data_IF_856171038066
#
_entry.id   IF_856171038066
#
_cell.length_a   1.000
_cell.length_b   1.000
_cell.length_c   1.000
_cell.angle_alpha   90.00
_cell.angle_beta   90.00
_cell.angle_gamma   90.00
#
_symmetry.space_group_name_H-M   'P 1'
#
loop_
_entity.id
_entity.type
_entity.pdbx_description
1 polymer ?
#
# COMPACT_ATOMS: atom_id res chain seq x y z
N UNK A 1 -26.18 -9.91 12.56
CA UNK A 1 -24.45 -10.05 12.30
C UNK A 1 -24.29 -9.33 11.22
N UNK A 2 -23.64 -8.45 10.62
CA UNK A 2 -23.74 -8.11 9.89
C UNK A 2 -22.38 -8.65 8.93
N UNK A 3 -22.86 -9.07 7.24
CA UNK A 3 -21.60 -10.22 6.70
C UNK A 3 -20.29 -9.43 6.52
N UNK A 4 -19.04 -9.55 6.82
CA UNK A 4 -17.69 -9.33 6.68
C UNK A 4 -17.44 -8.38 5.27
N UNK A 5 -16.59 -7.60 5.49
CA UNK A 5 -16.73 -6.45 4.02
C UNK A 5 -15.95 -7.85 3.12
N UNK A 6 -16.32 -7.38 1.60
CA UNK A 6 -15.74 -8.16 0.78
C UNK A 6 -14.09 -7.44 0.43
N UNK A 7 -14.49 -5.97 0.55
CA UNK A 7 -13.23 -5.31 0.37
C UNK A 7 -12.83 -4.12 1.75
N UNK A 8 -11.72 -3.96 2.12
CA UNK A 8 -11.23 -3.05 2.96
C UNK A 8 -10.31 -2.63 2.37
N UNK A 9 -10.41 -0.73 2.19
CA UNK A 9 -9.25 -0.35 1.77
C UNK A 9 -8.85 0.79 3.00
N UNK A 10 -6.79 0.83 2.97
CA UNK A 10 -6.50 1.22 3.75
C UNK A 10 -5.70 1.90 3.54
N UNK A 11 -5.80 3.68 4.18
CA UNK A 11 -5.14 4.72 3.52
C UNK A 11 -4.02 5.09 4.54
N UNK A 12 -2.52 4.93 4.31
CA UNK A 12 -1.88 5.40 5.53
C UNK A 12 -1.80 7.07 5.20
N UNK A 13 -2.42 8.22 5.86
CA UNK A 13 -2.27 9.47 6.04
C UNK A 13 -1.63 10.00 7.14
N UNK A 14 -0.77 10.95 6.40
CA UNK A 14 0.56 12.04 7.47
C UNK A 14 0.36 13.18 6.56
N UNK A 15 -0.42 14.31 7.19
CA UNK A 15 0.05 15.85 6.59
C UNK A 15 -0.72 15.38 5.10
N UNK A 16 -1.71 15.08 5.51
CA UNK A 16 -2.62 15.16 4.12
C UNK A 16 -3.84 15.66 3.83
N UNK A 17 -4.45 16.98 4.44
CA UNK A 17 -4.99 17.89 4.84
C UNK A 17 -5.58 18.57 3.66
N UNK A 18 -5.13 18.44 2.98
CA UNK A 18 -4.76 19.22 0.92
C UNK A 18 -5.76 17.84 0.05
N UNK A 19 -5.20 16.74 0.45
CA UNK A 19 -5.80 15.67 -0.48
C UNK A 19 -6.67 14.67 -0.09
N UNK A 20 -6.55 14.12 1.52
CA UNK A 20 -7.42 13.32 1.95
C UNK A 20 -9.00 13.32 1.66
N UNK A 21 -9.97 14.73 1.31
CA UNK A 21 -11.07 15.13 1.38
C UNK A 21 -11.30 14.52 0.16
N UNK A 22 -10.67 14.80 -0.98
CA UNK A 22 -10.50 14.64 -2.19
C UNK A 22 -10.81 13.04 -2.30
N UNK A 23 -9.70 12.62 -1.93
CA UNK A 23 -9.24 11.57 -1.92
C UNK A 23 -10.81 10.57 -1.62
N UNK A 24 -11.14 10.92 -0.08
CA UNK A 24 -12.24 9.84 0.44
C UNK A 24 -13.59 10.45 -0.65
N UNK A 25 -13.88 11.40 -0.81
CA UNK A 25 -15.21 11.83 -2.02
C UNK A 25 -14.98 10.94 -3.31
N UNK A 26 -13.97 10.43 -3.56
CA UNK A 26 -13.62 9.72 -4.74
C UNK A 26 -13.85 8.10 -4.43
N UNK A 27 -13.05 7.47 -3.69
CA UNK A 27 -13.29 6.56 -3.10
C UNK A 27 -14.41 5.61 -2.39
N UNK A 28 -15.01 6.68 -1.58
CA UNK A 28 -17.16 6.72 -1.37
C UNK A 28 -17.71 6.34 -3.02
N UNK A 29 -17.34 7.44 -3.66
CA UNK A 29 -18.66 7.37 -5.05
C UNK A 29 -18.07 5.96 -5.86
N UNK A 30 -16.60 5.18 -5.25
CA UNK A 30 -16.25 4.02 -6.45
C UNK A 30 -17.33 3.08 -5.57
N UNK A 31 -16.78 3.05 -4.13
CA UNK A 31 -17.62 1.90 -3.25
C UNK A 31 -19.42 2.11 -3.18
N UNK A 32 -19.75 3.54 -3.51
CA UNK A 32 -21.24 3.34 -3.67
C UNK A 32 -21.78 2.43 -5.43
N UNK A 33 -20.93 2.43 -5.69
CA UNK A 33 -21.43 1.58 -7.22
C UNK A 33 -21.07 0.13 -7.00
N UNK A 34 -20.65 -0.10 -6.02
CA UNK A 34 -20.13 -1.53 -5.33
C UNK A 34 -21.36 -2.73 -5.65
N UNK A 35 -21.37 -3.55 -5.77
CA UNK A 35 -22.35 -4.37 -5.01
C UNK A 35 -22.17 -5.16 -3.61
N UNK A 36 -20.94 -5.23 -3.72
CA UNK A 36 -20.56 -5.73 -2.22
C UNK A 36 -20.27 -4.96 -1.15
N UNK A 37 -20.75 -5.56 0.10
CA UNK A 37 -20.17 -4.68 1.25
C UNK A 37 -18.72 -4.19 1.28
N UNK A 38 -18.48 -2.89 1.78
CA UNK A 38 -16.96 -2.75 1.40
C UNK A 38 -16.57 -1.57 3.26
N UNK A 39 -15.37 -1.69 3.55
CA UNK A 39 -14.81 -0.63 4.42
C UNK A 39 -14.47 0.36 4.05
N UNK A 40 -13.47 1.11 4.94
CA UNK A 40 -12.85 2.01 4.68
C UNK A 40 -11.88 2.43 5.95
N UNK A 41 -10.93 2.34 5.82
CA UNK A 41 -9.65 2.76 7.14
C UNK A 41 -8.78 3.81 6.55
N UNK A 42 -9.01 5.15 7.25
CA UNK A 42 -7.77 5.74 7.38
C UNK A 42 -6.64 5.86 8.43
N UNK A 43 -5.56 5.50 8.57
CA UNK A 43 -4.89 5.47 9.58
C UNK A 43 -4.25 6.63 9.54
N UNK A 44 -4.43 7.65 10.36
CA UNK A 44 -3.78 8.83 10.47
C UNK A 44 -2.26 8.47 11.38
N UNK A 45 -1.06 8.91 11.10
CA UNK A 45 0.57 8.98 11.39
C UNK A 45 0.80 9.89 11.86
N UNK A 46 0.37 10.82 12.80
CA UNK A 46 1.02 11.37 13.78
C UNK A 46 1.16 12.87 12.93
N UNK A 47 0.47 13.29 12.20
CA UNK A 47 -0.10 14.32 11.45
C UNK A 47 0.06 15.98 12.68
N UNK A 48 0.19 17.11 11.79
CA UNK A 48 0.72 18.30 12.49
C UNK A 48 -0.79 19.19 11.79
N UNK A 49 -0.72 19.07 10.99
CA UNK A 49 -2.12 19.93 9.99
C UNK A 49 -3.76 19.01 10.44
N UNK A 50 -4.73 19.34 9.78
CA UNK A 50 -5.39 19.26 9.78
C UNK A 50 -6.68 17.53 9.18
N UNK A 51 -5.40 16.86 9.34
CA UNK A 51 -5.40 15.49 8.97
C UNK A 51 -6.57 14.66 9.35
N UNK A 52 -6.15 14.73 10.67
CA UNK A 52 -7.19 13.42 11.74
C UNK A 52 -8.39 14.14 12.20
N UNK A 53 -8.68 15.69 12.06
CA UNK A 53 -9.44 16.18 12.18
C UNK A 53 -10.62 16.04 10.97
N UNK A 54 -10.02 16.24 9.89
CA UNK A 54 -10.88 16.19 8.75
C UNK A 54 -11.25 14.53 8.50
N UNK A 55 -10.47 13.47 9.09
CA UNK A 55 -10.64 12.14 8.74
C UNK A 55 -12.27 11.98 9.68
N UNK A 56 -11.88 12.58 10.71
CA UNK A 56 -13.09 12.36 11.93
C UNK A 56 -14.43 13.11 11.04
N UNK A 57 -14.53 14.24 10.82
CA UNK A 57 -15.58 14.65 10.44
C UNK A 57 -16.01 13.59 8.86
N UNK A 58 -15.64 13.16 8.43
CA UNK A 58 -16.04 12.75 7.03
C UNK A 58 -16.74 11.21 7.75
N UNK A 59 -16.32 10.92 9.30
CA UNK A 59 -16.97 9.18 9.58
C UNK A 59 -18.38 9.88 9.89
N UNK A 60 -19.11 11.09 10.33
CA UNK A 60 -20.12 11.50 10.54
C UNK A 60 -21.13 11.47 9.19
N UNK A 61 -20.46 11.16 8.00
CA UNK A 61 -21.42 11.04 6.45
C UNK A 61 -21.07 9.71 6.07
N UNK A 62 -20.32 9.25 6.29
CA UNK A 62 -19.50 7.88 5.70
C UNK A 62 -19.45 6.79 7.06
N UNK A 63 -20.23 6.15 7.34
CA UNK A 63 -20.56 4.89 8.85
C UNK A 63 -19.44 4.03 8.36
N UNK A 64 -19.62 3.42 7.19
CA UNK A 64 -18.16 2.70 6.65
C UNK A 64 -16.61 3.09 7.31
N UNK A 65 -16.76 4.39 7.19
CA UNK A 65 -15.51 4.86 7.69
C UNK A 65 -14.64 4.70 9.06
N UNK A 66 -13.67 3.93 9.39
CA UNK A 66 -12.92 4.15 10.79
C UNK A 66 -11.69 4.82 10.58
N UNK A 67 -11.55 5.67 11.19
CA UNK A 67 -10.17 6.28 11.58
C UNK A 67 -9.25 5.78 12.97
N UNK A 68 -8.35 5.13 12.16
CA UNK A 68 -7.11 4.86 13.67
C UNK A 68 -5.94 5.78 13.49
N UNK A 69 -5.33 6.22 14.53
CA UNK A 69 -4.46 6.93 15.32
C UNK A 69 -3.38 5.79 15.28
N UNK A 70 -2.04 5.82 15.03
CA UNK A 70 -0.69 5.76 15.51
C UNK A 70 0.14 6.53 15.57
N UNK A 71 0.58 6.15 17.00
CA UNK A 71 1.51 7.71 17.53
C UNK A 71 2.85 7.25 17.33
N UNK A 72 3.37 6.54 15.98
CA UNK A 72 4.93 6.51 16.05
C UNK A 72 5.02 6.68 14.43
N UNK A 73 5.68 7.25 14.12
CA UNK A 73 5.45 7.82 13.02
C UNK A 73 6.19 6.30 11.79
N UNK A 74 5.97 6.64 10.70
CA UNK A 74 5.98 5.69 9.87
C UNK A 74 5.14 4.92 8.95
N UNK A 75 4.98 5.07 7.29
CA UNK A 75 4.20 4.60 6.23
C UNK A 75 3.76 3.33 6.40
N UNK A 76 5.47 2.04 6.50
CA UNK A 76 5.01 1.08 7.19
C UNK A 76 4.16 0.99 8.67
N UNK A 77 4.22 1.54 9.01
CA UNK A 77 3.30 1.19 10.30
C UNK A 77 1.94 1.70 10.36
N UNK A 78 1.63 2.95 9.91
CA UNK A 78 0.08 3.13 9.55
C UNK A 78 -0.12 1.97 8.65
N UNK A 79 0.41 1.51 7.89
CA UNK A 79 -0.24 0.18 6.52
C UNK A 79 -0.28 -1.10 7.30
N UNK A 80 0.44 -1.13 8.38
CA UNK A 80 0.31 -2.66 8.99
C UNK A 80 -0.64 -2.51 10.29
N UNK A 81 -0.63 -1.21 10.84
CA UNK A 81 -2.21 -1.42 11.44
C UNK A 81 -3.22 -1.18 10.96
N UNK A 82 -3.60 -0.85 10.08
CA UNK A 82 -4.37 -0.76 9.24
C UNK A 82 -4.74 -1.82 8.31
N UNK A 83 -4.09 -2.36 7.83
CA UNK A 83 -3.88 -4.23 7.60
C UNK A 83 -4.44 -5.01 8.40
N UNK A 84 -3.89 -4.89 9.66
CA UNK A 84 -4.23 -5.81 10.90
C UNK A 84 -5.72 -5.43 11.54
N UNK A 85 -5.81 -4.64 11.46
CA UNK A 85 -7.31 -3.61 11.85
C UNK A 85 -8.45 -4.07 10.70
N UNK A 86 -7.92 -4.29 9.72
CA UNK A 86 -9.10 -4.68 8.48
C UNK A 86 -9.68 -5.80 8.63
N UNK A 87 -10.86 -5.92 8.81
CA UNK A 87 -11.53 -7.72 8.41
C UNK A 87 -12.46 -7.75 6.79
N UNK A 88 -12.00 -6.92 6.20
CA UNK A 88 -12.23 -7.93 4.45
C UNK A 88 -12.00 -8.73 3.29
N UNK A 89 -12.25 -9.45 2.78
CA UNK A 89 -11.72 -10.40 1.99
C UNK A 89 -10.91 -10.39 1.59
N UNK A 90 -10.95 -9.28 1.01
CA UNK A 90 -9.41 -8.80 0.26
C UNK A 90 -9.28 -6.95 1.12
N UNK A 91 -8.01 -6.76 0.49
CA UNK A 91 -7.38 -5.57 2.03
C UNK A 91 -6.46 -4.37 1.02
N UNK A 92 -7.12 -3.69 0.61
CA UNK A 92 -6.81 -2.48 -0.59
C UNK A 92 -6.00 -1.89 0.56
N UNK A 93 -4.59 -1.19 0.05
CA UNK A 93 -3.40 -0.17 0.34
C UNK A 93 -3.55 0.28 -0.63
N UNK A 94 -4.25 1.95 -0.45
CA UNK A 94 -4.06 3.10 -1.50
C UNK A 94 -3.56 4.13 -1.12
N UNK A 95 -2.89 4.96 -1.52
CA UNK A 95 -2.51 6.46 -1.38
C UNK A 95 -3.38 7.64 -1.35
N UNK A 96 -3.01 8.06 -0.11
CA UNK A 96 -3.94 9.29 -0.33
C UNK A 96 -3.82 10.13 -1.66
N UNK A 97 -3.40 10.40 -2.74
CA UNK A 97 -2.85 11.25 -3.92
C UNK A 97 -3.45 10.55 -4.34
N UNK A 98 -4.07 9.49 -4.30
CA UNK A 98 -4.66 8.34 -5.82
C UNK A 98 -3.70 8.95 -7.17
N UNK A 99 -2.74 8.84 -7.09
CA UNK A 99 -2.40 8.53 -8.21
C UNK A 99 -2.47 7.30 -9.26
N UNK A 100 -2.91 6.39 -8.97
CA UNK A 100 -3.87 5.48 -9.94
C UNK A 100 -5.58 5.99 -9.42
N UNK A 101 -6.29 5.93 -10.94
CA UNK A 101 -7.52 6.10 -10.80
C UNK A 101 -8.44 5.11 -9.92
N UNK A 102 -9.19 5.21 -9.04
CA UNK A 102 -10.16 4.67 -8.24
C UNK A 102 -10.55 3.55 -8.81
N UNK A 103 -11.10 3.72 -9.81
CA UNK A 103 -11.81 2.48 -10.63
C UNK A 103 -11.28 1.54 -11.34
N UNK A 104 -9.64 1.43 -11.11
CA UNK A 104 -8.79 0.32 -11.82
C UNK A 104 -8.47 -0.50 -10.50
N UNK A 105 -9.07 -0.09 -9.37
CA UNK A 105 -9.33 -1.04 -7.82
C UNK A 105 -10.04 -2.58 -8.30
N UNK A 106 -10.58 -2.16 -9.15
CA UNK A 106 -11.50 -3.17 -9.87
C UNK A 106 -10.83 -4.51 -11.07
N UNK A 107 -9.43 -4.12 -10.97
CA UNK A 107 -8.95 -4.83 -11.50
C UNK A 107 -7.85 -5.79 -10.49
N UNK A 108 -7.98 -5.50 -9.53
CA UNK A 108 -7.12 -6.14 -8.40
C UNK A 108 -7.82 -7.20 -7.88
N UNK A 109 -9.43 -7.47 -8.22
CA UNK A 109 -10.47 -8.31 -7.16
C UNK A 109 -10.88 -9.60 -7.97
N UNK A 110 -11.13 -10.15 -7.96
CA UNK A 110 -11.55 -11.54 -8.72
C UNK A 110 -13.38 -10.67 -9.63
N UNK A 111 -13.82 -10.76 -10.40
CA UNK A 111 -12.79 -12.25 -11.88
C UNK A 111 -11.58 -11.84 -12.00
N UNK A 112 -11.21 -10.21 -12.27
CA UNK A 112 -10.05 -10.01 -12.66
C UNK A 112 -8.68 -10.68 -12.33
N UNK A 113 -8.35 -10.44 -11.15
CA UNK A 113 -7.42 -10.74 -10.51
C UNK A 113 -7.91 -12.06 -9.61
N UNK A 114 -7.56 -13.31 -9.58
CA UNK A 114 -7.30 -14.85 -8.65
C UNK A 114 -6.43 -14.76 -8.23
N UNK A 115 -5.74 -13.79 -7.65
CA UNK A 115 -4.33 -14.34 -7.15
C UNK A 115 -4.38 -13.84 -5.10
N UNK A 116 -3.48 -14.10 -5.05
CA UNK A 116 -2.71 -13.96 -2.99
C UNK A 116 -2.65 -12.72 -3.09
N UNK A 117 -1.89 -11.81 -3.62
CA UNK A 117 -1.40 -10.62 -3.87
C UNK A 117 -1.64 -10.33 -4.99
N UNK A 118 -1.88 -8.84 -5.19
CA UNK A 118 -1.85 -8.14 -6.73
C UNK A 118 -1.41 -6.45 -6.22
N UNK A 119 -0.34 -6.75 -7.27
CA UNK A 119 0.36 -5.02 -6.63
C UNK A 119 0.49 -4.11 -8.06
N UNK A 120 -0.01 -2.66 -8.00
CA UNK A 120 0.19 -2.36 -9.07
C UNK A 120 1.52 -2.23 -9.42
N UNK A 121 2.18 -1.42 -11.03
CA UNK A 121 3.27 -1.59 -11.60
C UNK A 121 3.16 -0.75 -12.73
N UNK A 122 4.37 0.23 -12.45
CA UNK A 122 4.19 1.49 -13.47
C UNK A 122 5.21 0.81 -14.03
N UNK A 123 6.06 -0.47 -14.43
CA UNK A 123 6.92 -0.69 -15.10
C UNK A 123 6.33 -1.99 -15.85
N UNK A 124 5.43 -2.73 -15.79
CA UNK A 124 4.15 -3.84 -16.49
C UNK A 124 3.80 -4.01 -17.42
N UNK A 125 3.15 -4.85 -18.22
CA UNK A 125 2.63 -4.49 -19.75
C UNK A 125 1.38 -3.41 -19.17
N UNK A 126 1.49 -2.65 -20.16
CA UNK A 126 -0.12 -1.41 -20.10
C UNK A 126 -0.11 -0.41 -18.93
N UNK A 127 1.00 -0.25 -18.55
CA UNK A 127 1.53 0.57 -17.50
C UNK A 127 1.16 2.44 -18.99
N UNK A 128 0.99 3.42 -17.67
CA UNK A 128 0.63 4.38 -18.61
C UNK A 128 1.52 5.40 -17.46
N UNK A 129 2.91 6.48 -17.40
CA UNK A 129 2.87 7.52 -16.61
C UNK A 129 2.77 8.24 -17.42
N UNK A 130 1.87 9.28 -16.45
CA UNK A 130 1.47 11.00 -17.05
C UNK A 130 2.73 11.47 -15.79
N UNK A 131 3.32 12.85 -16.33
CA UNK A 131 3.66 14.14 -15.83
C UNK A 131 4.95 13.55 -14.44
N UNK A 132 5.45 12.55 -14.91
CA UNK A 132 6.44 11.98 -14.11
C UNK A 132 8.22 12.82 -14.30
N UNK A 133 8.67 13.42 -14.06
CA UNK A 133 10.04 14.19 -14.09
C UNK A 133 10.75 12.74 -14.09
N UNK A 134 12.01 13.16 -15.43
CA UNK A 134 13.04 11.73 -15.50
C UNK A 134 13.88 11.74 -14.68
N UNK A 135 13.70 12.64 -13.77
CA UNK A 135 15.17 12.16 -12.86
C UNK A 135 14.25 11.38 -11.75
N UNK A 136 13.07 11.29 -11.39
CA UNK A 136 12.52 10.42 -10.69
C UNK A 136 12.72 9.12 -10.67
N UNK A 137 11.74 8.85 -12.26
CA UNK A 137 11.99 7.48 -12.88
C UNK A 137 12.81 7.11 -13.00
N UNK A 138 14.09 7.62 -13.14
CA UNK A 138 15.61 6.94 -13.53
C UNK A 138 15.99 6.78 -11.78
N UNK A 139 15.59 7.41 -11.14
CA UNK A 139 15.88 7.05 -9.42
C UNK A 139 14.72 5.97 -9.00
N UNK A 140 13.88 6.15 -9.19
CA UNK A 140 12.82 4.81 -9.13
C UNK A 140 13.46 3.04 -9.81
N UNK A 141 14.02 3.48 -11.16
CA UNK A 141 14.40 1.59 -11.78
C UNK A 141 15.92 2.24 -11.23
N UNK A 142 16.57 2.50 -10.91
CA UNK A 142 17.78 2.12 -9.78
C UNK A 142 17.31 1.77 -8.88
N UNK A 143 16.17 1.84 -8.23
CA UNK A 143 16.14 1.60 -6.73
C UNK A 143 15.45 0.13 -7.02
N UNK A 144 14.33 -0.08 -7.80
CA UNK A 144 13.97 -1.32 -8.12
C UNK A 144 14.95 -2.54 -8.91
N UNK A 145 15.92 -2.00 -9.82
CA UNK A 145 17.05 -2.77 -10.01
C UNK A 145 17.99 -3.48 -8.96
N UNK A 146 18.18 -2.42 -7.57
CA UNK A 146 18.90 -3.24 -6.58
C UNK A 146 17.78 -3.78 -5.13
N UNK A 147 16.60 -3.53 -5.53
CA UNK A 147 15.44 -4.62 -4.70
C UNK A 147 15.50 -5.61 -5.54
N UNK A 148 15.50 -6.05 -7.22
CA UNK A 148 15.32 -7.28 -7.71
C UNK A 148 17.05 -7.88 -7.36
N UNK A 149 17.64 -7.34 -7.42
CA UNK A 149 19.22 -7.79 -7.25
C UNK A 149 19.37 -8.65 -5.86
N UNK A 150 19.35 -7.83 -5.04
CA UNK A 150 19.25 -8.24 -3.64
C UNK A 150 17.39 -9.16 -2.76
N UNK A 151 16.48 -8.56 -3.27
CA UNK A 151 15.51 -8.92 -2.21
C UNK A 151 14.49 -9.93 -3.49
N UNK A 152 14.08 -9.31 -4.19
CA UNK A 152 12.94 -9.61 -4.78
C UNK A 152 13.12 -9.97 -6.21
N UNK A 153 14.25 -10.80 -6.71
CA UNK A 153 14.16 -10.83 -8.61
C UNK A 153 12.66 -11.46 -8.60
N UNK A 154 12.65 -11.00 -10.31
CA UNK A 154 11.30 -11.04 -11.04
C UNK A 154 10.24 -10.05 -10.93
N UNK A 155 9.98 -8.97 -9.64
CA UNK A 155 9.33 -8.14 -9.43
C UNK A 155 9.89 -6.53 -10.17
N UNK A 156 9.23 -5.69 -11.02
CA UNK A 156 9.49 -4.89 -11.77
C UNK A 156 9.26 -3.56 -11.21
N UNK A 157 8.31 -3.72 -10.20
CA UNK A 157 8.07 -2.29 -9.53
C UNK A 157 7.21 -2.89 -8.21
N UNK A 158 7.69 -2.93 -7.16
CA UNK A 158 7.39 -3.24 -5.62
C UNK A 158 6.89 -1.83 -5.06
N UNK A 159 6.95 -0.36 -5.27
CA UNK A 159 6.61 0.45 -4.36
C UNK A 159 5.81 1.43 -4.47
N UNK A 160 5.29 0.89 -6.13
CA UNK A 160 3.73 1.74 -6.25
C UNK A 160 2.86 1.46 -5.03
N UNK A 161 2.41 2.17 -4.35
CA UNK A 161 1.17 2.13 -3.33
C UNK A 161 0.10 1.59 -3.17
N UNK A 162 0.22 1.18 -4.78
CA UNK A 162 -1.41 0.49 -4.50
C UNK A 162 -1.52 -1.34 -4.49
N UNK A 163 -1.56 -2.09 -3.53
CA UNK A 163 -1.76 -3.06 -3.47
C UNK A 163 -2.65 -3.97 -2.95
N UNK A 164 -3.22 -4.87 -3.35
CA UNK A 164 -4.42 -5.64 -2.90
C UNK A 164 -3.59 -7.01 -2.36
N UNK A 165 -4.03 -7.78 -0.93
CA UNK A 165 -4.00 -8.36 -0.32
C UNK A 165 -5.44 -9.36 -0.21
N UNK A 166 -5.50 -10.52 -0.29
CA UNK A 166 -6.13 -11.75 0.43
C UNK A 166 -6.11 -11.16 1.88
N UNK A 167 -7.65 -11.20 2.24
CA UNK A 167 -7.46 -11.18 4.09
C UNK A 167 -6.66 -12.14 4.44
N UNK A 168 -6.59 -13.20 4.65
CA UNK A 168 -5.76 -14.40 5.21
C UNK A 168 -4.63 -14.37 4.88
N UNK A 169 -3.94 -13.66 3.61
CA UNK A 169 -2.86 -14.04 3.24
C UNK A 169 -2.06 -12.62 4.03
N UNK A 170 -2.69 -11.27 4.11
CA UNK A 170 -2.86 -10.38 5.10
C UNK A 170 -2.68 -10.94 6.71
N UNK A 171 -3.50 -11.43 7.49
CA UNK A 171 -3.20 -11.65 8.43
C UNK A 171 -1.79 -12.60 8.54
N UNK A 172 -1.32 -13.21 7.94
CA UNK A 172 -0.33 -13.97 7.62
C UNK A 172 1.07 -13.27 7.63
N UNK A 173 0.97 -12.00 6.68
CA UNK A 173 1.93 -11.66 6.42
C UNK A 173 2.32 -9.94 7.06
N UNK A 174 1.69 -9.30 7.29
CA UNK A 174 1.92 -8.53 8.45
C UNK A 174 2.38 -8.32 9.53
N UNK A 175 1.96 -9.37 10.18
CA UNK A 175 2.49 -9.68 11.69
C UNK A 175 4.74 -9.49 11.77
N UNK A 176 4.68 -10.09 10.81
CA UNK A 176 6.22 -10.30 10.58
C UNK A 176 6.80 -8.81 10.37
N UNK A 177 6.48 -7.99 9.80
CA UNK A 177 7.38 -6.55 9.25
C UNK A 177 7.78 -5.77 10.30
N UNK A 178 8.91 -5.89 10.16
CA UNK A 178 9.77 -4.81 11.45
C UNK A 178 10.10 -3.66 10.59
N UNK A 179 9.84 -3.07 9.50
CA UNK A 179 10.25 -1.64 8.73
C UNK A 179 9.17 -0.95 8.95
N UNK A 180 9.18 0.23 10.10
CA UNK A 180 8.12 0.97 10.02
C UNK A 180 8.14 3.02 8.45
N UNK A 181 9.23 2.28 7.98
CA UNK A 181 9.46 3.14 6.95
C UNK A 181 8.86 2.68 5.09
N UNK A 182 9.88 3.55 4.37
CA UNK A 182 9.09 3.09 2.71
C UNK A 182 9.67 2.12 2.13
N UNK A 183 9.97 0.92 2.56
CA UNK A 183 10.64 -0.23 2.49
C UNK A 183 9.45 -1.06 2.64
N UNK A 184 8.91 -0.61 3.74
CA UNK A 184 7.89 -1.64 4.41
C UNK A 184 7.35 -2.63 3.38
N UNK A 185 6.67 -1.97 1.87
CA UNK A 185 6.37 -2.69 0.56
C UNK A 185 7.30 -4.32 0.42
N UNK A 186 8.41 -3.86 0.18
CA UNK A 186 9.46 -4.74 -0.12
C UNK A 186 9.72 -5.93 1.04
N UNK A 187 9.61 -5.27 1.88
CA UNK A 187 9.62 -6.25 3.11
C UNK A 187 8.32 -7.27 3.41
N UNK A 188 7.21 -6.82 3.63
CA UNK A 188 5.87 -7.66 3.05
C UNK A 188 6.21 -8.65 1.77
N UNK A 189 6.32 -8.14 0.64
CA UNK A 189 6.52 -9.17 -0.84
C UNK A 189 7.97 -10.16 -0.33
N UNK A 190 9.06 -9.63 0.48
CA UNK A 190 10.00 -10.78 0.61
C UNK A 190 9.39 -11.61 1.95
N UNK A 191 8.71 -11.64 2.78
CA UNK A 191 7.60 -11.93 3.35
C UNK A 191 6.62 -13.20 2.74
N UNK A 192 5.83 -12.45 2.08
CA UNK A 192 4.81 -13.52 1.07
C UNK A 192 5.31 -14.11 0.11
N UNK A 193 6.52 -14.11 -0.78
CA UNK A 193 7.91 -14.59 -1.27
C UNK A 193 8.42 -16.56 -0.58
N UNK A 194 8.52 -16.08 0.91
CA UNK A 194 8.77 -16.76 1.99
C UNK A 194 8.22 -18.00 2.23
N UNK A 195 6.65 -17.65 2.08
CA UNK A 195 5.52 -18.53 2.48
C UNK A 195 4.92 -19.01 1.04
N UNK A 196 5.66 -18.84 -0.03
CA UNK A 196 4.73 -19.54 -1.69
C UNK A 196 3.81 -18.56 -1.92
N UNK A 197 3.22 -17.66 -1.53
CA UNK A 197 2.26 -16.78 -2.29
C UNK A 197 2.15 -16.01 -3.54
N UNK A 198 1.47 -16.42 -4.16
CA UNK A 198 1.20 -15.67 -5.62
C UNK A 198 1.41 -14.37 -5.82
N UNK A 199 2.23 -13.41 -6.28
CA UNK A 199 2.46 -11.56 -6.65
C UNK A 199 1.76 -12.15 -8.03
N UNK A 200 1.08 -10.73 -8.81
CA UNK A 200 0.60 -10.59 -9.57
C UNK A 200 1.33 -8.99 -9.86
N UNK A 201 1.59 -8.72 -10.91
CA UNK A 201 2.19 -7.38 -11.27
C UNK A 201 0.82 -6.97 -12.60
N UNK A 202 0.03 -5.79 -12.05
CA UNK A 202 -0.90 -5.43 -12.65
C UNK A 202 -0.46 -3.82 -13.46
N UNK A 203 -0.06 -3.55 -14.69
CA UNK A 203 -0.26 -2.10 -15.40
C UNK A 203 -0.90 -1.24 -15.23
N UNK A 204 -0.91 -0.02 -14.35
CA UNK A 204 -1.58 1.11 -14.10
C UNK A 204 -1.47 2.24 -14.99
N UNK A 205 -2.61 3.10 -14.96
CA UNK A 205 -2.08 4.42 -15.64
C UNK A 205 -1.79 5.25 -14.13
N UNK A 206 -0.59 5.93 -14.26
CA UNK A 206 -0.31 6.52 -13.28
C UNK A 206 0.42 7.99 -13.21
N UNK A 207 -0.69 8.69 -12.38
CA UNK A 207 -0.31 10.11 -12.51
C UNK A 207 0.79 11.06 -11.39
N UNK A 208 1.54 10.99 -11.68
CA UNK A 208 2.28 12.07 -11.15
C UNK A 208 1.51 13.32 -10.55
N UNK A 209 1.67 13.27 -9.04
CA UNK A 209 1.42 14.72 -8.14
C UNK A 209 2.45 15.33 -7.30
N UNK A 210 2.87 16.34 -8.00
CA UNK A 210 3.89 17.04 -7.05
C UNK A 210 3.77 16.88 -4.90
N UNK A 211 4.78 17.46 -4.26
CA UNK A 211 4.58 17.32 -3.07
C UNK A 211 4.86 15.62 -2.40
N UNK A 212 5.35 14.88 -3.12
CA UNK A 212 5.96 13.56 -2.86
C UNK A 212 6.68 13.85 -1.29
N UNK A 213 6.71 13.31 -0.10
CA UNK A 213 7.23 13.38 1.13
C UNK A 213 8.34 12.75 1.04
N UNK A 214 9.12 12.24 0.12
CA UNK A 214 10.14 11.05 0.17
C UNK A 214 11.49 11.92 -0.10
N UNK A 215 12.12 12.27 0.70
CA UNK A 215 13.41 13.05 0.57
C UNK A 215 15.07 12.29 -0.37
N UNK A 216 15.02 12.73 -1.02
CA UNK A 216 15.36 11.36 -2.49
C UNK A 216 17.29 11.14 -1.72
N UNK A 217 17.72 11.97 -1.34
CA UNK A 217 19.07 11.17 -0.78
C UNK A 217 19.35 10.88 0.20
N UNK A 218 18.36 11.62 1.62
CA UNK A 218 18.49 10.61 3.02
C UNK A 218 17.54 9.43 2.93
N UNK A 219 16.08 9.22 2.09
CA UNK A 219 15.45 8.23 2.63
C UNK A 219 15.76 7.13 1.11
N UNK A 220 16.64 7.32 0.24
CA UNK A 220 17.33 6.66 -0.42
C UNK A 220 18.26 5.72 0.29
N UNK A 221 18.59 6.46 1.15
CA UNK A 221 20.24 5.83 1.92
C UNK A 221 20.05 4.80 2.68
N UNK A 222 18.60 5.37 3.63
CA UNK A 222 17.72 4.41 4.66
C UNK A 222 17.04 3.40 4.29
N UNK A 223 16.62 3.45 2.93
CA UNK A 223 15.65 2.55 1.79
C UNK A 223 16.84 1.30 1.55
N UNK A 224 18.04 1.61 1.29
CA UNK A 224 18.67 0.84 1.14
C UNK A 224 19.38 -0.44 2.18
N UNK A 225 19.93 0.37 3.35
CA UNK A 225 20.53 -0.19 4.34
C UNK A 225 18.71 -0.97 4.81
N UNK A 226 18.06 -1.04 4.66
CA UNK A 226 16.59 -1.41 4.70
C UNK A 226 16.28 -2.66 4.35
N UNK A 227 16.75 -2.69 2.99
CA UNK A 227 17.32 -3.75 2.15
C UNK A 227 18.39 -4.99 2.36
N UNK A 228 19.03 -4.46 2.74
CA UNK A 228 20.21 -5.24 3.56
C UNK A 228 19.73 -5.93 4.73
N UNK A 229 18.61 -5.47 5.27
CA UNK A 229 17.83 -5.53 6.61
C UNK A 229 17.14 -6.58 6.14
N UNK A 230 16.30 -6.92 5.07
CA UNK A 230 15.34 -7.33 4.66
C UNK A 230 16.36 -8.72 4.18
N UNK A 231 17.65 -8.54 3.49
CA UNK A 231 18.29 -9.44 2.69
C UNK A 231 18.60 -10.58 4.43
N UNK A 232 18.97 -9.61 5.27
CA UNK A 232 19.90 -10.30 6.19
C UNK A 232 18.85 -11.55 7.06
N UNK A 233 17.54 -11.02 7.46
CA UNK A 233 16.30 -11.37 7.72
C UNK A 233 15.76 -12.70 6.86
N UNK A 234 16.13 -12.81 5.65
CA UNK A 234 15.21 -13.72 4.78
C UNK A 234 16.77 -14.49 5.39
N UNK A 235 17.82 -14.43 5.18
CA UNK A 235 18.72 -15.60 5.82
C UNK A 235 18.70 -16.16 6.87
N UNK A 236 18.53 -15.76 7.84
CA UNK A 236 17.88 -16.30 9.24
C UNK A 236 16.49 -17.15 9.23
N UNK A 237 15.33 -17.01 8.21
CA UNK A 237 14.87 -17.94 8.07
C UNK A 237 13.45 -17.04 9.11
N UNK A 238 13.66 -15.45 9.74
CA UNK A 238 13.03 -14.80 10.30
C UNK A 238 11.35 -14.79 9.54
N UNK A 239 11.46 -14.93 8.31
CA UNK A 239 9.85 -14.44 7.61
C UNK A 239 9.53 -16.11 7.13
N UNK A 240 10.14 -17.08 7.89
CA UNK A 240 9.61 -18.54 7.71
C UNK A 240 8.59 -18.94 8.36
N UNK A 241 7.39 -19.73 8.00
CA UNK A 241 6.05 -20.07 8.93
C UNK A 241 6.85 -20.60 10.22
N UNK A 242 5.99 -20.12 11.16
CA UNK A 242 6.13 -20.64 12.40
C UNK A 242 5.87 -21.96 12.52
N UNK A 243 6.44 -23.00 12.79
CA UNK A 243 6.37 -24.18 13.17
C UNK A 243 5.19 -24.80 13.95
#
# INVERSE_FOLDING_TARGET
MKSPPYLSIIIPAYNEETRLPNALGQIFAFLEKQSYPSELLVVENGSRDRTLELAHEFTRTYPALRVLHEDQPGKGRAVQRGMLAATGKYRFIADADLSMPVGEISRFLPPACNCDIAIASREAAGAVRYGEPIYRHLTGRVYNFLIRLLVLPGLQDTQCGFKCFRGTVAEEIFPYLTLSGWAFDVEALAVARRRDYSVVEIGIPWVYHPGSKVTILKDSWRMFLDLLKIRHNIRLGAYDPRA
#
